data_IF_780841214730
#
_entry.id   IF_780841214730
#
_cell.length_a   1.000
_cell.length_b   1.000
_cell.length_c   1.000
_cell.angle_alpha   90.00
_cell.angle_beta   90.00
_cell.angle_gamma   90.00
#
_symmetry.space_group_name_H-M   'P 1'
#
loop_
_entity.id
_entity.type
_entity.pdbx_description
1 polymer ?
#
# COMPACT_ATOMS: atom_id res chain seq x y z
N UNK A 1 7.25 -8.31 -18.10
CA UNK A 1 7.87 -8.09 -16.66
C UNK A 1 6.63 -7.40 -15.79
N UNK A 2 6.54 -8.07 -14.78
CA UNK A 2 5.56 -7.75 -13.62
C UNK A 2 5.80 -6.66 -12.55
N UNK A 3 4.86 -5.79 -12.65
CA UNK A 3 5.08 -4.85 -12.23
C UNK A 3 3.75 -4.76 -10.99
N UNK A 4 4.12 -3.62 -9.22
CA UNK A 4 3.28 -3.48 -8.47
C UNK A 4 3.33 -2.41 -7.97
N UNK A 5 2.35 -1.54 -8.85
CA UNK A 5 1.93 0.12 -7.90
C UNK A 5 1.16 0.13 -6.76
N UNK A 6 1.42 0.69 -5.78
CA UNK A 6 1.37 0.32 -4.18
C UNK A 6 1.04 2.06 -3.83
N UNK A 7 0.11 2.42 -2.72
CA UNK A 7 0.21 3.57 -2.07
C UNK A 7 0.31 3.62 -0.59
N UNK A 8 0.37 4.20 0.19
CA UNK A 8 0.13 3.68 1.96
C UNK A 8 -0.39 4.92 2.49
N UNK A 9 -1.38 4.76 3.16
CA UNK A 9 -2.08 5.67 4.39
C UNK A 9 -1.10 5.54 5.65
N UNK A 10 -0.87 6.65 6.20
CA UNK A 10 -0.10 6.56 7.44
C UNK A 10 -0.97 7.31 8.36
N UNK A 11 -0.93 7.02 10.26
CA UNK A 11 -1.61 7.93 10.65
C UNK A 11 -0.55 9.51 10.70
N UNK A 12 0.41 9.82 10.47
CA UNK A 12 0.94 10.69 10.36
C UNK A 12 2.43 10.62 9.06
N UNK A 13 3.31 11.39 8.96
CA UNK A 13 4.11 11.80 7.92
C UNK A 13 4.95 11.50 8.23
N UNK A 14 5.77 11.38 10.26
CA UNK A 14 6.99 11.04 10.27
C UNK A 14 7.17 9.50 11.35
N UNK A 15 7.97 9.03 10.53
CA UNK A 15 7.96 7.19 11.80
C UNK A 15 8.67 7.33 12.41
N UNK A 16 9.83 8.38 12.81
CA UNK A 16 10.51 8.28 14.02
C UNK A 16 9.51 9.39 15.20
N UNK A 17 8.32 9.88 14.80
CA UNK A 17 7.91 10.43 15.76
C UNK A 17 6.35 9.20 16.41
N UNK A 18 6.56 7.72 15.75
CA UNK A 18 5.88 6.81 16.24
C UNK A 18 4.18 6.73 15.36
N UNK A 19 4.52 7.72 13.86
CA UNK A 19 3.40 6.86 13.23
C UNK A 19 3.56 5.84 12.21
N UNK A 20 2.35 5.16 11.95
CA UNK A 20 2.19 3.96 11.44
C UNK A 20 1.35 3.80 10.13
N UNK A 21 1.81 2.85 8.88
CA UNK A 21 0.94 2.27 8.18
C UNK A 21 -0.65 1.93 8.61
N UNK A 22 -1.65 2.67 8.34
CA UNK A 22 -2.89 2.02 7.92
C UNK A 22 -3.70 1.60 7.34
N UNK A 23 -3.30 1.95 5.90
CA UNK A 23 -4.08 1.34 4.67
C UNK A 23 -3.08 0.76 3.59
N UNK A 24 -3.06 -0.34 2.94
CA UNK A 24 -2.67 -0.40 1.93
C UNK A 24 -2.97 -0.85 0.29
N UNK A 25 -2.60 -0.19 -0.44
CA UNK A 25 -3.42 -0.39 -1.83
C UNK A 25 -2.46 -1.08 -2.87
N UNK A 26 -2.64 -1.89 -3.39
CA UNK A 26 -1.60 -2.24 -5.08
C UNK A 26 -2.54 -2.70 -5.87
N UNK A 27 -2.13 -2.53 -6.85
CA UNK A 27 -2.53 -3.03 -8.56
C UNK A 27 -1.46 -3.47 -9.12
N UNK A 28 -1.87 -4.88 -9.26
CA UNK A 28 -0.47 -5.84 -10.69
C UNK A 28 -0.64 -5.33 -12.05
N UNK A 29 0.21 -5.03 -12.37
CA UNK A 29 0.71 -4.53 -13.81
C UNK A 29 1.34 -5.78 -14.61
N UNK A 30 1.11 -5.87 -15.89
CA UNK A 30 1.66 -6.89 -16.58
C UNK A 30 2.01 -6.00 -17.92
N UNK A 31 3.39 -5.92 -18.24
CA UNK A 31 3.78 -5.39 -19.55
C UNK A 31 3.53 -3.44 -19.53
N UNK A 32 3.27 -3.18 -17.82
CA UNK A 32 2.27 -2.01 -18.10
C UNK A 32 0.99 -1.83 -18.09
N UNK A 33 0.32 -2.81 -18.54
CA UNK A 33 -0.94 -2.97 -18.29
C UNK A 33 -1.34 -4.11 -16.85
N UNK A 34 -3.14 -3.23 -16.64
CA UNK A 34 -3.33 -3.40 -15.46
C UNK A 34 -3.95 -5.15 -15.74
N UNK A 35 -3.34 -5.77 -14.66
CA UNK A 35 -3.89 -7.35 -14.85
C UNK A 35 -5.60 -7.21 -14.05
N UNK A 36 -5.64 -6.47 -13.21
CA UNK A 36 -7.28 -6.33 -12.94
C UNK A 36 -6.91 -6.89 -11.43
N UNK A 37 -5.91 -7.81 -11.13
CA UNK A 37 -5.39 -8.16 -9.70
C UNK A 37 -4.86 -6.60 -9.05
N UNK A 38 -5.63 -6.71 -7.74
CA UNK A 38 -5.35 -5.50 -6.58
C UNK A 38 -5.06 -6.11 -5.12
N UNK A 39 -4.76 -5.72 -4.03
CA UNK A 39 -5.13 -6.03 -3.09
C UNK A 39 -4.92 -4.27 -2.27
N UNK A 40 -6.01 -4.88 -1.36
CA UNK A 40 -6.69 -3.21 -0.63
C UNK A 40 -6.55 -4.44 0.40
N UNK A 41 -6.13 -3.89 1.97
CA UNK A 41 -6.03 -3.89 3.57
C UNK A 41 -5.89 -2.49 4.36
N UNK A 42 -6.46 -2.78 5.21
CA UNK A 42 -6.65 -1.82 6.33
C UNK A 42 -5.75 -2.96 7.24
N UNK A 43 -4.55 -1.77 8.20
CA UNK A 43 -4.06 -2.11 9.18
C UNK A 43 -4.24 -1.43 10.68
N UNK A 44 -4.39 -2.33 11.57
CA UNK A 44 -4.53 -1.93 12.98
C UNK A 44 -3.12 -1.10 13.59
N UNK A 45 -3.34 0.03 13.99
CA UNK A 45 -1.94 0.69 13.99
C UNK A 45 -1.02 0.35 15.10
N UNK A 46 -2.39 -0.52 15.90
CA UNK A 46 -2.03 -0.36 17.61
C UNK A 46 -1.46 -1.98 17.96
N UNK A 47 -1.53 -2.99 17.13
CA UNK A 47 -1.74 -4.42 16.83
C UNK A 47 -2.69 -5.00 17.65
#
# INVERSE_FOLDING_TARGET
MREIIFDTETTGLRAEAGDRVIELGAVELENRFPTGRYFHVYINPDG
#
